data_IF_324175621979
#
_entry.id   IF_324175621979
#
_cell.length_a   1.000
_cell.length_b   1.000
_cell.length_c   1.000
_cell.angle_alpha   90.00
_cell.angle_beta   90.00
_cell.angle_gamma   90.00
#
_symmetry.space_group_name_H-M   'P 1'
#
loop_
_entity.id
_entity.type
_entity.pdbx_description
1 polymer ?
#
# COMPACT_ATOMS: atom_id res chain seq x y z
N UNK A 1 -0.43 11.69 -11.52
CA UNK A 1 -0.34 10.62 -10.64
C UNK A 1 -0.60 11.60 -9.38
N UNK A 2 -0.56 10.91 -8.23
CA UNK A 2 0.00 10.91 -6.65
C UNK A 2 0.29 9.87 -6.01
N UNK A 3 1.52 10.49 -5.63
CA UNK A 3 2.27 9.20 -5.76
C UNK A 3 2.80 10.05 -4.44
N UNK A 4 3.30 8.81 -3.21
CA UNK A 4 4.04 8.83 -1.99
C UNK A 4 4.67 7.86 -1.75
N UNK A 5 6.21 7.52 -1.87
CA UNK A 5 6.62 6.51 -1.96
C UNK A 5 8.57 6.22 -1.49
N UNK A 6 7.97 5.73 -0.03
CA UNK A 6 9.16 5.98 1.22
C UNK A 6 9.92 4.89 0.86
N UNK A 7 11.30 5.26 1.67
CA UNK A 7 12.69 4.10 1.10
C UNK A 7 12.30 2.97 1.98
N UNK A 8 11.90 3.29 3.64
CA UNK A 8 11.85 2.56 4.56
C UNK A 8 10.29 2.31 5.61
N UNK A 9 9.73 1.83 6.31
CA UNK A 9 8.82 2.09 7.46
C UNK A 9 8.71 2.49 8.34
N UNK A 10 10.09 2.71 9.09
CA UNK A 10 10.48 2.88 10.40
C UNK A 10 12.08 3.19 10.08
N UNK A 11 12.37 3.99 11.65
CA UNK A 11 13.39 4.69 11.87
C UNK A 11 14.04 3.92 12.69
N UNK A 12 15.38 3.43 13.20
CA UNK A 12 16.20 2.84 14.30
C UNK A 12 15.45 3.31 15.76
N UNK A 13 14.95 2.75 16.27
CA UNK A 13 14.33 2.79 17.81
C UNK A 13 13.03 3.53 17.94
N UNK A 14 12.40 4.04 16.46
CA UNK A 14 11.04 3.99 16.43
C UNK A 14 9.79 3.08 16.12
N UNK A 15 8.57 3.02 17.00
CA UNK A 15 7.37 2.69 15.89
C UNK A 15 7.51 2.87 14.54
N UNK A 16 6.45 1.49 14.13
CA UNK A 16 6.35 0.99 12.77
C UNK A 16 5.47 2.52 12.25
N UNK A 17 5.37 2.92 11.49
CA UNK A 17 5.46 3.82 10.50
C UNK A 17 5.74 5.12 11.49
N UNK A 18 6.12 5.71 12.34
CA UNK A 18 5.83 6.77 13.28
C UNK A 18 6.25 7.85 12.02
N UNK A 19 7.51 7.87 11.53
CA UNK A 19 8.27 9.25 10.91
C UNK A 19 7.30 9.38 9.51
N UNK A 20 6.71 8.82 8.88
CA UNK A 20 5.97 9.21 7.91
C UNK A 20 4.35 8.95 8.08
N UNK A 21 3.89 8.43 9.43
CA UNK A 21 2.39 9.10 9.92
C UNK A 21 1.96 10.03 9.36
N UNK A 22 2.38 11.04 9.43
CA UNK A 22 2.16 12.17 9.18
C UNK A 22 1.76 13.03 8.18
N UNK A 23 3.04 12.33 7.26
CA UNK A 23 3.11 12.60 5.34
C UNK A 23 2.19 12.09 4.73
N UNK A 24 2.06 10.36 5.74
CA UNK A 24 0.92 9.65 4.84
C UNK A 24 -0.54 10.15 5.30
N UNK A 25 -0.69 10.83 6.11
CA UNK A 25 -2.26 11.10 6.66
C UNK A 25 -2.79 12.47 6.15
N UNK A 26 -1.87 12.95 6.19
CA UNK A 26 -1.55 14.54 4.87
C UNK A 26 -1.94 14.43 3.46
N UNK A 27 -1.22 13.57 3.18
CA UNK A 27 -1.70 13.05 1.83
C UNK A 27 -2.78 11.97 1.91
N UNK A 28 -2.87 11.95 2.34
CA UNK A 28 -4.68 10.80 2.15
C UNK A 28 -5.81 11.58 1.98
N UNK A 29 -5.36 12.62 3.46
CA UNK A 29 -6.28 13.75 3.40
C UNK A 29 -6.43 15.03 2.61
N UNK A 30 -5.12 15.40 1.95
CA UNK A 30 -5.23 16.07 0.48
C UNK A 30 -6.44 15.72 -0.81
N UNK A 31 -5.77 14.31 -0.90
CA UNK A 31 -6.79 14.13 -1.81
C UNK A 31 -8.08 13.31 -1.65
N UNK A 32 -8.68 13.52 -0.50
CA UNK A 32 -10.21 12.99 -0.25
C UNK A 32 -9.87 11.83 -0.05
N UNK A 33 -9.20 11.02 0.22
CA UNK A 33 -9.17 9.25 0.31
C UNK A 33 -9.25 9.16 2.04
N UNK A 34 -10.35 8.37 1.75
CA UNK A 34 -11.01 7.58 3.37
C UNK A 34 -11.47 6.18 3.12
N UNK A 35 -11.46 5.76 2.23
CA UNK A 35 -11.36 3.99 1.62
C UNK A 35 -10.16 3.83 0.99
N UNK A 36 -9.13 2.87 1.54
CA UNK A 36 -7.93 2.64 1.58
C UNK A 36 -8.29 1.02 1.36
N UNK A 37 -7.51 0.71 0.27
CA UNK A 37 -7.30 -0.69 -0.38
C UNK A 37 -5.65 -0.78 0.05
N UNK A 38 -5.47 -1.48 1.20
CA UNK A 38 -3.93 -2.15 1.70
C UNK A 38 -3.40 -3.89 0.70
N UNK A 39 -2.48 -3.46 -0.26
CA UNK A 39 -1.49 -4.38 -0.47
C UNK A 39 -0.19 -5.23 0.41
N UNK A 40 -0.74 -5.97 0.75
CA UNK A 40 -0.10 -6.90 2.14
C UNK A 40 1.18 -7.70 1.32
N UNK A 41 1.16 -8.23 -0.32
CA UNK A 41 1.71 -9.20 -0.51
C UNK A 41 2.84 -9.65 -0.62
N UNK A 42 3.70 -8.03 0.04
CA UNK A 42 5.11 -8.43 0.21
C UNK A 42 5.61 -9.31 1.56
N UNK A 43 4.40 -9.45 2.67
CA UNK A 43 5.00 -10.14 3.76
C UNK A 43 5.21 -11.63 3.34
N UNK A 44 6.11 -12.25 4.04
CA UNK A 44 6.54 -13.67 3.71
C UNK A 44 6.86 -14.33 5.33
N UNK A 45 7.06 -13.45 6.65
CA UNK A 45 7.42 -14.42 7.36
C UNK A 45 6.24 -14.28 8.56
N UNK A 46 4.88 -13.42 7.89
CA UNK A 46 3.58 -13.01 8.87
C UNK A 46 2.79 -12.85 8.06
N UNK A 47 1.09 -13.07 8.60
CA UNK A 47 0.35 -13.02 7.61
C UNK A 47 -0.19 -11.81 7.43
N UNK A 48 -0.92 -11.48 6.18
CA UNK A 48 -1.42 -10.60 5.85
C UNK A 48 -2.39 -9.96 7.31
N UNK A 49 -3.12 -10.72 7.82
CA UNK A 49 -3.73 -10.20 8.96
C UNK A 49 -3.11 -9.47 10.16
N UNK A 50 -2.22 -9.92 10.41
CA UNK A 50 -1.08 -9.12 10.89
C UNK A 50 -0.48 -8.36 10.56
N UNK A 51 -0.36 -7.77 9.40
CA UNK A 51 0.58 -7.02 8.39
C UNK A 51 -0.82 -5.62 8.17
N UNK A 52 -1.98 -6.04 8.11
CA UNK A 52 -2.95 -5.23 8.10
C UNK A 52 -3.07 -4.51 9.52
N UNK A 53 -2.97 -5.13 10.74
CA UNK A 53 -3.24 -4.79 12.16
C UNK A 53 -2.06 -3.95 12.17
N UNK A 54 -0.76 -4.01 11.57
CA UNK A 54 0.24 -3.48 12.15
C UNK A 54 0.42 -1.85 11.12
N UNK A 55 0.10 -2.15 9.88
CA UNK A 55 -0.38 -0.50 8.94
C UNK A 55 -1.64 0.08 9.73
N UNK A 56 -2.91 -0.46 10.30
CA UNK A 56 -3.74 0.40 10.85
C UNK A 56 -3.56 0.76 12.10
N UNK A 57 -2.51 -0.05 13.22
CA UNK A 57 -1.88 1.13 14.13
C UNK A 57 -1.18 1.71 14.63
N UNK A 58 -0.23 1.55 13.10
CA UNK A 58 1.04 1.89 13.35
C UNK A 58 0.22 3.52 13.04
N UNK A 59 -0.17 3.69 11.90
CA UNK A 59 -1.04 5.07 11.34
C UNK A 59 -2.05 5.65 12.09
N UNK A 60 -2.72 4.60 12.96
CA UNK A 60 -3.62 5.20 14.43
C UNK A 60 -4.70 6.75 13.38
N UNK A 61 -4.92 6.21 12.40
CA UNK A 61 -5.67 7.46 12.03
C UNK A 61 -7.29 7.37 11.32
N UNK A 62 -8.54 7.71 12.57
CA UNK A 62 -9.51 7.20 12.72
C UNK A 62 -10.65 8.00 11.64
N UNK A 63 -9.91 8.66 10.74
CA UNK A 63 -10.59 9.58 9.91
C UNK A 63 -10.61 8.46 8.34
N UNK A 64 -9.20 7.69 8.38
CA UNK A 64 -9.44 6.52 7.43
C UNK A 64 -10.09 5.11 7.58
N UNK A 65 -10.55 4.45 6.83
CA UNK A 65 -10.50 2.90 6.48
C UNK A 65 -9.65 2.01 6.02
N UNK A 66 -8.74 1.25 6.63
CA UNK A 66 -7.64 0.48 5.74
C UNK A 66 -8.53 -1.00 5.84
N UNK A 67 -8.22 -1.45 4.41
CA UNK A 67 -8.63 -2.87 4.41
C UNK A 67 -7.83 -3.59 3.39
N UNK A 68 -7.25 -4.65 4.17
CA UNK A 68 -6.47 -5.51 3.21
C UNK A 68 -7.36 -6.48 1.88
N UNK A 69 -6.65 -6.31 0.79
CA UNK A 69 -7.30 -6.79 -0.34
C UNK A 69 -7.53 -8.06 -0.59
N UNK A 70 -6.51 -8.94 0.62
CA UNK A 70 -6.91 -10.57 1.00
C UNK A 70 -8.05 -10.81 1.18
N UNK A 71 -8.83 -9.47 1.61
CA UNK A 71 -10.07 -10.33 2.31
C UNK A 71 -10.93 -10.11 1.37
N UNK A 72 -11.17 -9.42 0.34
CA UNK A 72 -12.07 -9.21 -1.06
C UNK A 72 -11.92 -10.52 -2.14
N UNK A 73 -13.16 -10.79 -1.96
CA UNK A 73 -14.04 -11.92 -2.89
C UNK A 73 -13.21 -11.82 -4.31
N UNK A 74 -13.57 -10.41 -4.51
CA UNK A 74 -13.11 -10.11 -5.96
C UNK A 74 -12.20 -8.84 -5.67
N UNK A 75 -11.16 -8.58 -5.74
CA UNK A 75 -9.91 -8.17 -5.54
C UNK A 75 -9.30 -7.56 -6.70
N UNK A 76 -10.01 -7.39 -7.80
CA UNK A 76 -9.74 -6.09 -9.17
C UNK A 76 -10.75 -4.84 -8.84
N UNK A 77 -12.28 -5.61 -8.34
CA UNK A 77 -13.26 -5.23 -7.91
C UNK A 77 -12.95 -4.17 -6.97
N UNK A 78 -12.49 -4.43 -5.66
CA UNK A 78 -11.60 -3.63 -4.35
C UNK A 78 -10.65 -2.47 -4.92
N UNK A 79 -10.30 -3.10 -6.17
CA UNK A 79 -8.78 -1.72 -6.84
C UNK A 79 -9.24 -1.26 -7.32
N UNK A 80 -10.63 -1.04 -8.16
CA UNK A 80 -11.44 -0.25 -9.08
C UNK A 80 -12.02 0.93 -7.69
N UNK A 81 -12.89 0.44 -6.54
CA UNK A 81 -13.60 1.05 -5.90
C UNK A 81 -12.90 2.21 -5.01
N UNK A 82 -11.51 1.45 -4.86
CA UNK A 82 -10.54 1.86 -3.79
C UNK A 82 -11.05 3.98 -4.05
N UNK A 83 -10.63 4.64 -3.12
CA UNK A 83 -10.28 5.61 -3.00
C UNK A 83 -8.64 6.29 -2.86
N UNK A 84 -7.88 5.26 -2.26
CA UNK A 84 -6.46 5.24 -2.70
C UNK A 84 -6.15 3.60 -2.32
N UNK A 85 -4.61 3.66 -2.96
CA UNK A 85 -4.10 2.07 -2.50
C UNK A 85 -2.83 2.49 -1.66
N UNK A 86 -2.47 1.64 -0.87
CA UNK A 86 -1.37 1.76 0.18
C UNK A 86 -0.75 0.03 -0.04
N UNK A 87 0.27 -0.05 -0.67
CA UNK A 87 1.55 -1.28 -0.37
C UNK A 87 2.65 -1.27 0.20
N UNK A 88 3.13 -2.15 0.96
CA UNK A 88 3.70 -2.88 1.94
C UNK A 88 4.92 -3.04 1.58
N UNK A 89 5.96 -2.76 2.34
CA UNK A 89 7.23 -3.45 2.35
C UNK A 89 7.65 -4.44 2.93
N UNK A 90 8.62 -5.57 2.25
CA UNK A 90 8.94 -7.01 2.48
C UNK A 90 9.73 -7.36 0.76
N UNK A 91 9.50 -8.72 0.68
CA UNK A 91 9.90 -8.70 -0.53
C UNK A 91 9.18 -8.78 -1.78
N UNK A 92 10.05 -8.07 -2.78
CA UNK A 92 9.30 -7.35 -3.65
C UNK A 92 9.18 -8.35 -5.09
N UNK A 93 9.68 -9.49 -5.16
CA UNK A 93 9.39 -10.71 -5.94
C UNK A 93 8.06 -11.33 -5.46
N UNK A 94 7.90 -11.82 -4.12
CA UNK A 94 6.76 -11.65 -3.83
C UNK A 94 5.85 -11.23 -4.19
N UNK A 95 5.46 -10.07 -3.65
CA UNK A 95 5.09 -8.83 -4.12
C UNK A 95 4.23 -8.39 -5.62
N UNK A 96 5.21 -8.61 -6.23
CA UNK A 96 5.17 -8.85 -7.64
C UNK A 96 4.42 -9.72 -8.47
N UNK A 97 4.64 -11.33 -8.06
CA UNK A 97 4.37 -12.31 -8.13
C UNK A 97 2.97 -12.58 -8.16
N UNK A 98 2.39 -11.60 -6.45
CA UNK A 98 1.12 -12.18 -6.20
C UNK A 98 0.00 -10.93 -7.01
N UNK A 99 0.83 -10.18 -7.68
CA UNK A 99 0.05 -8.97 -7.99
C UNK A 99 -0.08 -9.32 -9.53
N UNK A 100 0.72 -10.26 -10.38
CA UNK A 100 0.39 -11.32 -11.16
C UNK A 100 -0.51 -12.43 -11.37
N UNK A 101 -0.22 -13.29 -10.09
CA UNK A 101 -1.38 -14.31 -10.36
C UNK A 101 -2.80 -13.21 -10.22
N UNK A 102 -3.27 -12.31 -9.54
CA UNK A 102 -4.25 -11.84 -9.15
C UNK A 102 -4.60 -10.75 -10.38
N UNK A 103 -3.70 -10.90 -11.53
CA UNK A 103 -4.36 -9.81 -12.19
C UNK A 103 -4.45 -8.16 -12.01
N UNK A 104 -4.00 -8.04 -10.90
CA UNK A 104 -3.89 -6.66 -10.56
C UNK A 104 -3.21 -5.56 -11.08
N UNK A 105 -1.90 -5.51 -11.89
CA UNK A 105 -0.95 -4.36 -12.34
C UNK A 105 -1.47 -3.67 -13.48
N UNK A 106 -1.72 -3.97 -14.08
CA UNK A 106 -3.29 -3.10 -15.31
C UNK A 106 -4.17 -2.05 -14.49
N UNK A 107 -4.33 -2.65 -13.57
CA UNK A 107 -5.69 -2.33 -12.94
C UNK A 107 -5.46 -1.17 -11.95
N UNK A 108 -3.85 -1.48 -11.31
CA UNK A 108 -3.84 -0.52 -10.09
C UNK A 108 -3.10 0.84 -10.99
N UNK A 109 -2.01 0.42 -11.94
CA UNK A 109 -1.15 1.41 -13.07
C UNK A 109 -2.70 1.74 -13.53
N UNK A 110 -3.82 1.66 -14.01
CA UNK A 110 -4.89 2.04 -14.31
C UNK A 110 -5.60 3.39 -13.43
N UNK A 111 -5.92 2.82 -11.76
CA UNK A 111 -6.67 3.68 -11.40
C UNK A 111 -5.73 4.75 -10.92
N UNK A 112 -4.40 4.81 -10.35
CA UNK A 112 -3.35 5.57 -10.28
C UNK A 112 -3.29 6.70 -11.22
N UNK A 113 -3.04 6.11 -12.51
CA UNK A 113 -3.29 7.22 -13.32
C UNK A 113 -4.36 8.46 -13.54
N UNK A 114 -5.46 7.23 -13.14
CA UNK A 114 -6.85 8.10 -13.43
C UNK A 114 -6.99 9.01 -11.86
N UNK A 115 -5.76 9.03 -10.88
CA UNK A 115 -5.44 10.40 -10.35
C UNK A 115 -5.85 9.71 -8.65
N UNK A 116 -6.46 8.53 -8.57
CA UNK A 116 -6.29 7.98 -7.21
C UNK A 116 -4.88 8.03 -6.44
N UNK A 117 -4.76 8.19 -5.07
CA UNK A 117 -3.55 8.40 -4.30
C UNK A 117 -2.27 6.80 -4.02
N UNK A 118 -1.39 6.99 -4.20
CA UNK A 118 -0.56 6.16 -4.19
C UNK A 118 -0.09 6.22 -3.17
N UNK A 119 0.63 5.47 -2.11
CA UNK A 119 1.30 5.35 -1.00
C UNK A 119 1.90 3.29 -1.12
N UNK A 120 3.39 3.77 -1.46
CA UNK A 120 4.11 2.84 -1.42
C UNK A 120 5.63 3.02 -0.11
N UNK A 121 5.90 2.23 0.57
CA UNK A 121 7.33 2.14 1.05
C UNK A 121 7.86 1.05 0.92
N UNK A 122 9.57 0.89 0.99
CA UNK A 122 9.94 -0.40 0.15
C UNK A 122 9.83 -0.92 -1.20
N UNK A 123 9.25 -2.52 -0.76
CA UNK A 123 9.04 -3.21 -1.51
C UNK A 123 7.67 -2.24 -2.44
N UNK A 124 7.02 -1.96 -1.56
CA UNK A 124 5.43 -0.98 -2.32
C UNK A 124 6.11 0.53 -3.05
N UNK A 125 7.69 1.04 -2.81
CA UNK A 125 8.05 2.08 -3.94
C UNK A 125 8.84 1.21 -4.93
N UNK A 126 9.09 0.09 -5.03
CA UNK A 126 9.77 -0.57 -5.94
C UNK A 126 9.31 -0.74 -7.18
N UNK A 127 7.67 -1.30 -6.80
CA UNK A 127 6.21 -1.55 -7.80
C UNK A 127 5.75 -0.53 -8.26
N UNK A 128 5.73 0.76 -7.75
CA UNK A 128 5.83 1.77 -8.41
C UNK A 128 6.66 2.48 -9.87
N UNK A 129 7.58 1.68 -9.68
CA UNK A 129 8.50 2.23 -10.98
C UNK A 129 8.67 0.94 -12.43
N UNK A 130 9.20 1.11 -13.32
CA UNK A 130 9.24 0.14 -14.45
C UNK A 130 9.54 -1.10 -14.39
N UNK A 131 10.45 -1.73 -13.27
CA UNK A 131 11.08 -2.70 -13.14
C UNK A 131 10.98 -2.68 -11.84
N UNK A 132 11.48 -3.94 -11.03
CA UNK A 132 11.42 -3.51 -10.15
C UNK A 132 13.35 -4.14 -9.89
N UNK A 133 13.68 -4.06 -10.28
CA UNK A 133 15.32 -4.33 -11.06
C UNK A 133 16.25 -3.49 -9.99
N UNK A 134 15.80 -3.01 -9.36
CA UNK A 134 16.41 -1.86 -7.58
C UNK A 134 16.33 -2.14 -6.95
N UNK A 135 15.64 -3.90 -6.21
CA UNK A 135 15.02 -4.01 -5.20
C UNK A 135 16.63 -4.62 -3.89
#
# INVERSE_FOLDING_TARGET
MKLLLSSNSSLQGEPYLHFCKEKITTFLAKNGAKQIVFIPFAAVTFSYNEYESKVIKGLDNKNIQITSIHHFEDQQKAIIEAEAIMVGGGNSFQLLNEIYQNDLLEIIKKRVKDGIPYVGWSAGSNLACPTIKTT
#
